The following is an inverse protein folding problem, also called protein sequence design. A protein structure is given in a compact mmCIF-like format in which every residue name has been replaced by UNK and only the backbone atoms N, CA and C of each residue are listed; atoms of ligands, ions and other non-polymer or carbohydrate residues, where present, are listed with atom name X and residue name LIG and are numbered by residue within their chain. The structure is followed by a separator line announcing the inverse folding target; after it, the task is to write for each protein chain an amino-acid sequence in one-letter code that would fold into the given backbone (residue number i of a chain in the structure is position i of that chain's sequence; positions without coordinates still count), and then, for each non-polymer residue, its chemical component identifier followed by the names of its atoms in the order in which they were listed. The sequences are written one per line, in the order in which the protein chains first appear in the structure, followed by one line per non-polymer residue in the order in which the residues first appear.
data_IF_662133222109
#
_entry.id   IF_662133222109
#
_cell.length_a   1.000
_cell.length_b   1.000
_cell.length_c   1.000
_cell.angle_alpha   90.00
_cell.angle_beta   90.00
_cell.angle_gamma   90.00
#
_symmetry.space_group_name_H-M   'P 1'
#
loop_
_entity.id
_entity.type
_entity.pdbx_description
1 polymer ?
#
# COMPACT_ATOMS: atom_id res chain seq x y z
N UNK A 1 14.87 3.97 3.07
CA UNK A 1 14.61 5.02 2.96
C UNK A 1 13.24 5.60 2.60
N UNK A 2 12.34 6.61 2.57
CA UNK A 2 11.25 7.31 2.72
C UNK A 2 11.43 7.62 1.28
N UNK A 3 10.17 7.65 0.74
CA UNK A 3 10.37 8.00 -0.69
C UNK A 3 10.28 9.47 -0.69
N UNK A 4 10.67 9.94 -2.11
CA UNK A 4 10.52 11.85 -1.83
C UNK A 4 9.16 12.44 -1.91
N UNK A 5 8.25 11.67 -2.27
CA UNK A 5 6.63 11.99 -2.17
C UNK A 5 6.63 12.18 -0.89
N UNK A 6 6.71 11.36 -0.07
CA UNK A 6 6.64 11.49 1.49
C UNK A 6 7.30 12.33 1.82
N UNK A 7 8.67 12.79 1.54
CA UNK A 7 9.07 13.83 2.03
C UNK A 7 8.41 14.93 1.64
N UNK A 8 8.36 15.44 0.37
CA UNK A 8 7.38 16.07 -0.14
C UNK A 8 6.67 16.50 0.67
N UNK A 9 5.42 15.92 0.70
CA UNK A 9 3.80 15.76 1.57
C UNK A 9 4.38 15.97 3.05
N UNK A 10 5.45 16.00 3.82
CA UNK A 10 5.80 16.13 5.03
C UNK A 10 6.28 17.51 5.73
N UNK A 11 7.07 18.40 3.93
CA UNK A 11 7.54 19.67 3.99
C UNK A 11 6.48 20.42 3.43
N UNK A 12 5.37 19.89 3.12
CA UNK A 12 4.07 20.91 2.69
C UNK A 12 2.61 20.80 3.54
N UNK A 13 2.53 19.90 5.04
CA UNK A 13 1.59 19.18 5.46
C UNK A 13 2.94 19.03 6.73
N UNK A 14 2.21 19.79 7.65
CA UNK A 14 2.57 20.27 9.18
C UNK A 14 0.95 19.11 10.09
N UNK A 15 1.10 17.83 9.95
CA UNK A 15 0.23 17.41 11.00
C UNK A 15 0.63 17.86 12.35
N UNK A 16 -0.83 18.22 13.56
CA UNK A 16 -0.87 18.68 14.77
C UNK A 16 -0.10 17.98 15.65
N UNK A 17 0.26 16.27 15.23
CA UNK A 17 0.78 15.36 15.81
C UNK A 17 1.44 14.13 15.15
N UNK A 18 1.98 12.94 16.12
CA UNK A 18 2.16 12.01 15.35
C UNK A 18 1.25 11.32 14.12
N UNK A 19 1.65 10.95 12.87
CA UNK A 19 1.01 10.68 12.16
C UNK A 19 1.62 9.39 11.04
N UNK A 20 0.84 8.31 10.15
CA UNK A 20 1.45 7.52 9.26
C UNK A 20 1.03 8.33 7.78
N UNK A 21 1.95 8.16 6.59
CA UNK A 21 1.80 8.60 5.44
C UNK A 21 2.42 7.62 5.23
N UNK A 22 1.70 6.86 4.14
CA UNK A 22 1.70 5.75 3.04
C UNK A 22 1.70 5.78 1.94
N UNK A 23 2.57 5.58 1.25
CA UNK A 23 3.02 6.06 -0.45
C UNK A 23 2.31 4.80 -1.08
N UNK A 24 1.16 5.11 -1.59
CA UNK A 24 0.31 4.17 -2.42
C UNK A 24 1.03 3.76 -3.90
N UNK A 25 1.54 4.58 -4.55
CA UNK A 25 2.74 4.13 -5.69
C UNK A 25 3.81 3.35 -5.63
N UNK A 26 3.82 2.96 -4.08
CA UNK A 26 4.83 1.83 -3.33
C UNK A 26 4.23 0.72 -3.44
N UNK A 27 3.00 1.12 -3.02
CA UNK A 27 2.37 -0.51 -2.68
C UNK A 27 2.20 -0.96 -3.83
N UNK A 28 1.49 -0.23 -4.80
CA UNK A 28 0.94 -0.64 -6.58
C UNK A 28 2.01 -1.16 -6.97
N UNK A 29 3.53 -0.85 -6.90
CA UNK A 29 4.47 -1.07 -7.56
C UNK A 29 4.93 -2.67 -7.16
N UNK A 30 4.68 -2.84 -5.53
CA UNK A 30 5.07 -4.05 -5.22
C UNK A 30 4.18 -4.92 -5.25
N UNK A 31 3.12 -5.11 -5.20
CA UNK A 31 2.00 -5.57 -5.70
C UNK A 31 2.16 -6.41 -7.70
N UNK A 32 2.65 -5.35 -8.16
CA UNK A 32 2.27 -5.41 -9.61
C UNK A 32 4.07 -6.88 -9.64
N UNK A 33 5.02 -6.37 -8.98
CA UNK A 33 6.43 -6.70 -9.04
C UNK A 33 6.04 -8.23 -8.56
N UNK A 34 5.29 -8.67 -7.22
CA UNK A 34 5.03 -9.47 -6.63
C UNK A 34 4.17 -10.46 -8.01
N UNK A 35 3.54 -9.89 -8.73
CA UNK A 35 2.42 -10.85 -9.52
C UNK A 35 3.04 -11.24 -10.76
N UNK A 36 4.19 -10.33 -11.13
CA UNK A 36 4.97 -10.75 -12.01
C UNK A 36 5.85 -11.95 -12.24
N UNK A 37 6.55 -11.97 -10.92
CA UNK A 37 7.39 -12.67 -10.03
C UNK A 37 6.70 -14.39 -10.06
N UNK A 38 5.49 -14.11 -9.80
CA UNK A 38 4.64 -15.50 -9.24
C UNK A 38 3.39 -15.34 -10.21
N UNK A 39 3.59 -16.05 -11.47
CA UNK A 39 2.21 -15.51 -12.13
C UNK A 39 1.13 -16.46 -12.54
N UNK A 40 1.42 -18.15 -11.87
CA UNK A 40 0.22 -18.80 -11.64
C UNK A 40 -0.17 -18.77 -10.16
N UNK A 41 0.23 -18.20 -8.93
CA UNK A 41 -0.18 -18.24 -7.55
C UNK A 41 -1.05 -16.41 -7.41
N UNK A 42 -2.31 -17.03 -6.74
CA UNK A 42 -3.24 -15.60 -6.59
C UNK A 42 -2.78 -15.11 -5.29
N UNK A 43 -2.72 -13.67 -4.54
CA UNK A 43 -1.88 -12.97 -4.05
C UNK A 43 -3.19 -12.74 -2.70
N UNK A 44 -3.36 -13.05 -1.64
CA UNK A 44 -3.97 -12.71 -0.44
C UNK A 44 -3.48 -12.00 0.53
N UNK A 45 -4.09 -10.24 0.72
CA UNK A 45 -3.60 -9.84 1.30
C UNK A 45 -4.34 -9.82 2.82
N UNK A 46 -3.52 -9.91 3.41
CA UNK A 46 -3.73 -10.28 5.03
C UNK A 46 -4.48 -8.68 5.88
N UNK A 47 -5.91 -8.50 5.81
CA UNK A 47 -5.83 -6.79 6.29
C UNK A 47 -5.68 -6.48 7.41
N UNK A 48 -5.23 -7.86 8.67
CA UNK A 48 -4.27 -7.03 10.05
C UNK A 48 -3.03 -6.38 9.42
N UNK A 49 -2.52 -6.51 8.52
CA UNK A 49 -1.39 -5.87 7.93
C UNK A 49 -1.33 -4.11 8.12
N UNK A 50 -2.45 -3.81 7.44
CA UNK A 50 -2.98 -2.48 7.14
C UNK A 50 -4.41 -2.69 6.71
N UNK A 51 -5.30 -2.29 7.69
CA UNK A 51 -6.87 -1.63 7.32
C UNK A 51 -7.20 -0.78 6.72
N UNK A 52 -6.33 0.10 5.93
CA UNK A 52 -6.77 2.02 5.78
C UNK A 52 -7.42 1.31 4.86
N UNK A 53 -8.56 1.43 4.10
CA UNK A 53 -9.28 1.91 3.16
C UNK A 53 -8.82 2.13 1.96
N UNK A 54 -7.60 2.75 1.69
CA UNK A 54 -6.76 3.17 0.76
C UNK A 54 -6.31 2.31 0.22
N UNK A 55 -5.54 1.33 1.20
CA UNK A 55 -4.51 0.44 0.69
C UNK A 55 -5.50 -1.18 0.10
N UNK A 56 -6.58 -0.88 0.98
CA UNK A 56 -7.57 -2.28 0.12
C UNK A 56 -8.25 -1.99 -1.04
N UNK A 57 -8.62 -0.91 -1.17
CA UNK A 57 -9.65 0.05 -2.30
C UNK A 57 -8.05 -0.18 -3.37
N UNK A 58 -7.37 -0.14 -3.63
CA UNK A 58 -5.92 0.11 -4.47
C UNK A 58 -5.82 -1.31 -4.80
N UNK A 59 -5.92 -2.30 -3.48
CA UNK A 59 -5.24 -4.14 -3.68
C UNK A 59 -6.28 -4.69 -4.26
N UNK A 60 -7.37 -4.22 -4.34
CA UNK A 60 -8.90 -4.56 -4.71
C UNK A 60 -8.92 -4.08 -6.45
N UNK A 61 -8.36 -2.92 -6.50
CA UNK A 61 -8.44 -2.55 -8.49
C UNK A 61 -7.30 -3.56 -9.16
N UNK A 62 -6.38 -3.68 -7.62
CA UNK A 62 -5.07 -4.52 -9.03
C UNK A 62 -5.78 -5.93 -8.96
N UNK A 63 -6.45 -6.14 -8.19
CA UNK A 63 -7.35 -7.70 -8.40
C UNK A 63 -6.53 -8.47 -6.98
N UNK A 64 -6.22 -8.14 -6.11
CA UNK A 64 -5.97 -8.86 -4.70
C UNK A 64 -7.26 -9.55 -4.32
N UNK A 65 -6.82 -10.73 -3.62
CA UNK A 65 -7.74 -11.18 -2.96
C UNK A 65 -7.57 -10.98 -1.13
N UNK A 66 -8.10 -11.05 -0.20
CA UNK A 66 -8.32 -10.62 0.87
C UNK A 66 -8.22 -11.97 1.80
N UNK A 67 -7.67 -11.64 3.12
CA UNK A 67 -7.25 -12.61 4.36
C UNK A 67 -8.06 -11.96 5.48
N UNK A 68 -9.43 -12.31 5.99
CA UNK A 68 -9.66 -11.69 7.40
C UNK A 68 -9.83 -13.26 7.95
N UNK A 69 -9.45 -12.26 9.73
CA UNK A 69 -9.44 -13.13 10.66
C UNK A 69 -10.20 -12.52 12.04
#
# INVERSE_FOLDING_TARGET
MATQRIIDFLAQNRPEGPCLVVDLDVVQRNYETFTRALPDSRVFYAVKANPAPEVLSLLSDLGSNFDTA
#
